data_IF_212108308154
#
_entry.id   IF_212108308154
#
_cell.length_a   1.000
_cell.length_b   1.000
_cell.length_c   1.000
_cell.angle_alpha   90.00
_cell.angle_beta   90.00
_cell.angle_gamma   90.00
#
_symmetry.space_group_name_H-M   'P 1'
#
loop_
_entity.id
_entity.type
_entity.pdbx_description
1 polymer ?
#
# COMPACT_ATOMS: atom_id res chain seq x y z
N UNK A 1 -15.34 -16.14 -11.02
CA UNK A 1 -14.35 -16.44 -10.04
C UNK A 1 -15.46 -16.55 -8.08
N UNK A 2 -15.28 -17.41 -8.03
CA UNK A 2 -16.03 -18.00 -7.05
C UNK A 2 -15.88 -17.19 -5.61
N UNK A 3 -16.88 -16.55 -4.35
CA UNK A 3 -16.79 -16.06 -3.45
C UNK A 3 -15.85 -16.88 -2.66
N UNK A 4 -15.74 -18.31 -2.58
CA UNK A 4 -14.42 -18.75 -1.77
C UNK A 4 -13.17 -18.55 -2.00
N UNK A 5 -12.97 -18.48 -3.33
CA UNK A 5 -12.02 -18.23 -4.25
C UNK A 5 -11.30 -16.29 -3.98
N UNK A 6 -12.21 -16.06 -3.47
CA UNK A 6 -12.19 -14.18 -3.76
C UNK A 6 -11.65 -13.97 -2.43
N UNK A 7 -12.81 -14.53 -0.92
CA UNK A 7 -12.23 -14.52 0.39
C UNK A 7 -10.87 -15.13 1.03
N UNK A 8 -10.30 -16.50 0.05
CA UNK A 8 -8.92 -16.76 0.01
C UNK A 8 -7.74 -15.96 -0.62
N UNK A 9 -8.17 -15.45 -1.50
CA UNK A 9 -7.00 -14.05 -1.87
C UNK A 9 -7.00 -12.71 -1.36
N UNK A 10 -8.16 -12.72 -0.87
CA UNK A 10 -8.41 -11.27 0.06
C UNK A 10 -7.62 -11.61 1.56
N UNK A 11 -7.33 -12.84 2.10
CA UNK A 11 -7.11 -13.59 3.07
C UNK A 11 -5.38 -13.38 3.33
N UNK A 12 -4.66 -13.84 1.68
CA UNK A 12 -3.39 -13.94 1.96
C UNK A 12 -2.78 -12.41 1.49
N UNK A 13 -3.89 -11.92 0.86
CA UNK A 13 -3.53 -9.60 0.54
C UNK A 13 -3.25 -9.69 2.41
N UNK A 14 -4.41 -9.51 2.83
CA UNK A 14 -4.15 -8.90 4.43
C UNK A 14 -2.82 -9.70 5.60
N UNK A 15 -2.47 -11.14 5.26
CA UNK A 15 -1.56 -11.50 5.94
C UNK A 15 -0.25 -10.99 5.72
N UNK A 16 0.07 -10.97 4.05
CA UNK A 16 1.15 -10.54 3.73
C UNK A 16 1.54 -9.28 3.74
N UNK A 17 0.60 -8.49 3.98
CA UNK A 17 0.78 -6.68 4.46
C UNK A 17 0.91 -6.89 5.96
N UNK A 18 0.06 -7.64 6.94
CA UNK A 18 0.49 -7.56 8.18
C UNK A 18 1.35 -8.34 8.64
N UNK A 19 2.34 -9.24 7.48
CA UNK A 19 3.52 -9.85 7.95
C UNK A 19 4.33 -8.64 8.51
N UNK A 20 4.64 -7.57 7.67
CA UNK A 20 6.18 -6.68 8.23
C UNK A 20 6.17 -5.44 9.79
N UNK A 21 4.53 -5.80 10.29
CA UNK A 21 3.80 -5.23 11.38
C UNK A 21 4.48 -6.55 12.61
N UNK A 22 3.97 -7.66 11.86
CA UNK A 22 4.60 -8.80 13.11
C UNK A 22 6.47 -9.03 13.20
N UNK A 23 6.83 -8.69 11.64
CA UNK A 23 8.38 -8.95 12.09
C UNK A 23 8.58 -7.47 13.43
N UNK A 24 8.20 -6.42 12.97
CA UNK A 24 8.54 -5.72 13.85
C UNK A 24 8.58 -5.88 15.57
N UNK A 25 7.16 -6.01 15.66
CA UNK A 25 6.47 -6.88 16.82
C UNK A 25 7.60 -7.66 17.63
N UNK A 26 7.84 -8.54 16.57
CA UNK A 26 8.23 -10.00 17.40
C UNK A 26 9.86 -9.78 17.74
N UNK A 27 10.77 -8.97 17.03
CA UNK A 27 12.05 -8.43 16.94
C UNK A 27 12.06 -8.39 18.49
N UNK A 28 13.70 -8.99 18.97
CA UNK A 28 13.64 -8.27 20.52
C UNK A 28 14.82 -7.39 20.23
N UNK A 29 15.22 -6.90 19.30
CA UNK A 29 16.12 -5.67 18.98
C UNK A 29 16.13 -4.45 19.01
N UNK A 30 14.55 -4.02 18.66
CA UNK A 30 14.21 -2.73 19.19
C UNK A 30 13.23 -2.34 20.63
N UNK A 31 13.33 -1.50 21.02
CA UNK A 31 12.94 -1.36 22.70
C UNK A 31 11.46 -1.27 22.46
N UNK A 32 10.97 -0.75 23.30
CA UNK A 32 8.86 -0.78 24.01
C UNK A 32 8.61 0.66 22.64
N UNK A 33 9.21 1.63 22.99
CA UNK A 33 9.22 3.02 22.11
C UNK A 33 9.28 2.85 20.58
N UNK A 34 10.08 1.94 19.85
CA UNK A 34 10.64 2.01 18.99
C UNK A 34 9.50 1.15 17.82
N UNK A 35 9.14 0.03 18.59
CA UNK A 35 8.24 -0.96 17.93
C UNK A 35 7.16 0.38 17.62
N UNK A 36 6.55 0.82 18.57
CA UNK A 36 5.61 2.25 17.53
C UNK A 36 5.55 2.81 17.12
N UNK A 37 7.05 3.85 17.20
CA UNK A 37 7.33 4.29 16.27
C UNK A 37 7.58 3.04 14.71
N UNK A 38 8.31 2.36 14.32
CA UNK A 38 8.39 1.37 13.39
C UNK A 38 6.51 1.32 13.01
N UNK A 39 5.62 0.85 13.79
CA UNK A 39 4.10 0.33 13.48
C UNK A 39 3.51 1.61 13.11
N UNK A 40 3.55 2.85 13.22
CA UNK A 40 3.46 3.78 12.64
C UNK A 40 3.95 4.11 11.36
N UNK A 41 5.22 3.95 11.36
CA UNK A 41 5.88 4.51 10.27
C UNK A 41 5.24 4.34 9.13
N UNK A 42 5.02 2.67 9.46
CA UNK A 42 4.36 1.47 8.35
C UNK A 42 3.52 1.70 7.99
N UNK A 43 2.48 2.15 9.02
CA UNK A 43 0.85 2.75 8.69
C UNK A 43 0.86 3.95 7.69
N UNK A 44 2.01 4.62 8.10
CA UNK A 44 2.19 6.11 6.80
C UNK A 44 2.18 5.82 6.00
N UNK A 45 3.95 5.11 5.93
CA UNK A 45 3.85 4.97 4.42
C UNK A 45 2.67 3.97 3.42
N UNK A 46 2.47 3.03 3.92
CA UNK A 46 1.34 2.39 3.47
C UNK A 46 0.20 2.97 2.88
N UNK A 47 -0.06 3.80 3.65
CA UNK A 47 -1.97 4.78 3.40
C UNK A 47 -1.51 6.13 3.04
N UNK A 48 0.04 6.52 3.11
CA UNK A 48 0.54 7.75 2.15
C UNK A 48 0.44 7.67 1.04
N UNK A 49 1.31 6.84 0.38
CA UNK A 49 1.53 6.41 -0.79
C UNK A 49 0.08 6.86 -1.67
N UNK A 50 -1.43 6.38 -1.33
CA UNK A 50 -2.36 6.80 -1.96
C UNK A 50 -2.52 8.28 -2.35
N UNK A 51 -2.37 9.02 -1.20
CA UNK A 51 -1.94 10.81 -1.09
C UNK A 51 -1.20 11.18 -2.16
N UNK A 52 -0.17 10.54 -1.93
CA UNK A 52 1.22 11.00 -2.69
C UNK A 52 0.60 10.54 -4.18
N UNK A 53 -0.25 9.44 -4.62
CA UNK A 53 -0.55 9.32 -5.69
C UNK A 53 -1.90 10.27 -6.53
N UNK A 54 -2.62 10.45 -5.70
CA UNK A 54 -3.75 11.58 -5.72
C UNK A 54 -2.85 12.50 -6.16
N UNK A 55 -2.02 13.06 -5.78
CA UNK A 55 -1.55 14.48 -5.76
C UNK A 55 -0.03 14.48 -7.30
N UNK A 56 0.35 13.61 -7.31
CA UNK A 56 1.02 13.41 -8.48
C UNK A 56 0.68 13.01 -9.87
N UNK A 57 -0.59 12.13 -9.54
CA UNK A 57 -1.64 11.97 -10.86
C UNK A 57 -2.42 13.06 -11.23
N UNK A 58 -1.28 13.55 -12.78
CA UNK A 58 -2.27 14.31 -13.45
C UNK A 58 -3.27 14.34 -13.51
N UNK A 59 -4.35 15.10 -13.23
CA UNK A 59 -6.03 15.65 -13.26
C UNK A 59 -6.00 15.72 -14.47
N UNK A 60 -4.91 15.37 -15.89
CA UNK A 60 -4.84 16.10 -17.10
C UNK A 60 -6.16 15.23 -17.77
N UNK A 61 -7.60 15.10 -18.86
CA UNK A 61 -7.39 14.69 -19.61
C UNK A 61 -6.35 14.54 -20.53
N UNK A 62 -5.81 12.88 -21.43
CA UNK A 62 -4.93 13.44 -22.68
C UNK A 62 -5.76 13.31 -23.28
N UNK A 63 -5.69 14.85 -23.77
CA UNK A 63 -6.29 15.00 -24.84
C UNK A 63 -5.70 14.32 -26.62
N UNK A 64 -6.28 12.95 -26.45
CA UNK A 64 -5.81 12.62 -27.48
C UNK A 64 -5.80 14.00 -29.15
N UNK A 65 -4.74 14.67 -29.13
CA UNK A 65 -4.59 15.10 -30.44
C UNK A 65 -3.97 14.44 -31.41
N UNK A 66 -5.87 13.99 -31.73
CA UNK A 66 -5.61 13.61 -33.28
C UNK A 66 -4.60 13.83 -34.64
N UNK A 67 -4.22 12.35 -34.56
CA UNK A 67 -2.67 12.42 -35.28
C UNK A 67 -3.32 12.71 -37.29
N UNK A 68 -4.10 13.86 -37.35
CA UNK A 68 -4.11 13.82 -38.60
C UNK A 68 -2.69 14.74 -39.33
N UNK A 69 -1.53 14.24 -39.41
CA UNK A 69 -0.42 14.90 -39.31
C UNK A 69 0.00 14.08 -40.66
N UNK A 70 -0.49 14.12 -41.76
CA UNK A 70 0.31 13.90 -43.22
C UNK A 70 1.30 13.11 -43.49
#
# INVERSE_FOLDING_TARGET
MDIVVGMIMTAIIVVGWALPFMLITTSRQTGRPEKVLWVCALLFLSWFCWVIYLLVAPLKPIHEEDWEGK
#
